data_IF_184110210110
#
_entry.id   IF_184110210110
#
_cell.length_a   1.000
_cell.length_b   1.000
_cell.length_c   1.000
_cell.angle_alpha   90.00
_cell.angle_beta   90.00
_cell.angle_gamma   90.00
#
_symmetry.space_group_name_H-M   'P 1'
#
loop_
_entity.id
_entity.type
_entity.pdbx_description
1 polymer ?
#
# COMPACT_ATOMS: atom_id res chain seq x y z
N UNK A 1 23.31 -16.06 1.09
CA UNK A 1 24.15 -15.01 0.66
C UNK A 1 24.02 -15.02 -1.05
N UNK A 2 23.32 -14.27 -2.02
CA UNK A 2 23.61 -14.26 -3.14
C UNK A 2 23.82 -13.34 -3.54
N UNK A 3 24.96 -13.09 -4.28
CA UNK A 3 25.77 -11.78 -5.17
C UNK A 3 25.59 -11.74 -6.58
N UNK A 4 24.72 -10.94 -7.50
CA UNK A 4 24.16 -11.27 -8.79
C UNK A 4 25.46 -11.31 -9.56
N UNK A 5 26.63 -10.61 -9.07
CA UNK A 5 28.29 -10.58 -9.74
C UNK A 5 29.03 -11.84 -9.73
N UNK A 6 28.39 -12.82 -8.92
CA UNK A 6 29.53 -13.62 -9.18
C UNK A 6 28.93 -14.78 -9.88
N UNK A 7 29.43 -15.45 -10.89
CA UNK A 7 29.58 -16.44 -11.93
C UNK A 7 29.60 -18.10 -11.32
N UNK A 8 28.44 -18.43 -10.48
CA UNK A 8 28.40 -20.12 -10.35
C UNK A 8 26.84 -20.30 -9.96
N UNK A 9 26.13 -20.84 -10.78
CA UNK A 9 25.18 -21.40 -10.52
C UNK A 9 24.07 -22.06 -10.21
N UNK A 10 23.31 -21.10 -10.56
CA UNK A 10 21.30 -20.53 -11.16
C UNK A 10 21.53 -19.56 -11.82
N UNK A 11 21.51 -19.40 -12.81
CA UNK A 11 20.99 -18.00 -13.75
C UNK A 11 19.56 -17.48 -13.77
N UNK A 12 19.54 -16.59 -12.50
CA UNK A 12 17.93 -16.36 -12.03
C UNK A 12 17.80 -15.57 -13.36
N UNK A 13 16.34 -15.76 -13.89
CA UNK A 13 15.69 -15.15 -15.51
C UNK A 13 15.88 -13.79 -15.09
N UNK A 14 16.66 -12.88 -16.15
CA UNK A 14 16.40 -11.57 -15.83
C UNK A 14 15.21 -11.03 -17.18
N UNK A 15 14.99 -9.91 -16.70
CA UNK A 15 14.27 -9.06 -17.64
C UNK A 15 13.90 -8.22 -18.00
N UNK A 16 15.52 -7.69 -17.41
CA UNK A 16 16.14 -6.03 -16.73
C UNK A 16 16.09 -5.22 -18.05
N UNK A 17 16.36 -5.76 -19.17
CA UNK A 17 16.87 -5.66 -20.79
C UNK A 17 15.18 -4.90 -20.80
N UNK A 18 14.30 -5.44 -20.59
CA UNK A 18 12.15 -5.19 -20.26
C UNK A 18 11.66 -3.59 -19.50
N UNK A 19 12.63 -2.99 -18.84
CA UNK A 19 12.55 -2.16 -18.25
C UNK A 19 12.98 -0.85 -18.91
N UNK A 20 11.63 0.17 -18.78
CA UNK A 20 11.84 1.04 -19.34
C UNK A 20 11.76 2.35 -18.19
N UNK A 21 13.00 3.18 -18.35
CA UNK A 21 13.62 3.87 -17.68
C UNK A 21 12.51 5.17 -17.25
N UNK A 22 12.62 5.53 -16.54
CA UNK A 22 11.41 6.94 -16.30
C UNK A 22 12.15 7.86 -15.52
N UNK A 23 12.62 9.16 -16.37
CA UNK A 23 13.42 10.33 -15.62
C UNK A 23 12.62 11.06 -14.59
N UNK A 24 11.84 10.57 -13.42
CA UNK A 24 11.12 11.29 -12.71
C UNK A 24 11.18 11.95 -11.80
N UNK A 25 12.47 12.00 -11.74
CA UNK A 25 13.46 13.01 -10.71
C UNK A 25 12.92 13.58 -9.52
N UNK A 26 11.94 12.88 -8.87
CA UNK A 26 11.92 13.18 -7.33
C UNK A 26 11.43 11.84 -6.52
N UNK A 27 11.71 11.80 -5.43
CA UNK A 27 11.31 10.78 -4.37
C UNK A 27 10.28 9.87 -4.46
N UNK A 28 9.99 8.67 -4.76
CA UNK A 28 8.52 8.30 -4.65
C UNK A 28 8.67 7.70 -3.62
N UNK A 29 6.71 8.23 -3.14
CA UNK A 29 5.95 7.99 -2.36
C UNK A 29 4.94 6.93 -2.23
N UNK A 30 4.39 7.10 -3.75
CA UNK A 30 3.17 5.22 -3.83
C UNK A 30 3.22 6.00 -5.46
N UNK A 31 2.78 4.62 -5.84
CA UNK A 31 2.79 4.53 -7.27
C UNK A 31 1.16 4.25 -7.62
N UNK A 32 0.48 4.53 -8.85
CA UNK A 32 -0.79 4.26 -8.69
C UNK A 32 -1.18 4.11 -9.95
N UNK A 33 -2.27 3.51 -10.35
CA UNK A 33 -2.44 3.27 -12.11
C UNK A 33 -3.99 4.21 -12.11
N UNK A 34 -4.18 4.71 -12.85
CA UNK A 34 -5.22 5.79 -13.61
C UNK A 34 -5.67 4.82 -15.40
N UNK A 35 -6.38 3.82 -15.50
CA UNK A 35 -6.67 2.48 -16.47
C UNK A 35 -4.95 2.37 -17.01
N UNK A 36 -4.63 2.62 -17.69
CA UNK A 36 -3.00 2.18 -18.49
C UNK A 36 -1.96 3.53 -18.08
N UNK A 37 -1.82 5.00 -17.14
CA UNK A 37 -1.38 5.60 -16.86
C UNK A 37 -0.82 5.49 -15.73
N UNK A 38 0.40 5.34 -15.27
CA UNK A 38 1.53 4.96 -14.09
C UNK A 38 1.35 6.82 -13.83
N UNK A 39 0.70 6.55 -12.54
CA UNK A 39 1.30 7.65 -11.50
C UNK A 39 1.76 7.80 -10.33
N UNK A 40 3.18 8.33 -10.73
CA UNK A 40 3.62 8.17 -9.39
C UNK A 40 3.89 9.58 -8.14
N UNK A 41 3.76 9.45 -7.43
CA UNK A 41 3.06 11.11 -6.20
C UNK A 41 4.65 10.57 -5.63
N UNK A 42 4.94 12.19 -5.80
CA UNK A 42 5.95 12.51 -5.10
C UNK A 42 6.38 12.55 -3.52
N UNK A 43 7.00 12.69 -3.07
CA UNK A 43 6.77 13.25 -1.08
C UNK A 43 6.92 14.82 -0.67
N UNK A 44 6.91 15.17 -1.91
CA UNK A 44 6.87 16.92 -1.83
C UNK A 44 5.53 17.30 -2.87
N UNK A 45 5.51 17.90 -3.11
CA UNK A 45 3.92 19.10 -3.45
C UNK A 45 3.67 18.19 -5.17
N UNK A 46 4.42 16.89 -5.98
CA UNK A 46 4.44 16.45 -7.05
C UNK A 46 4.14 15.73 -7.36
N UNK A 47 3.20 15.28 -8.09
CA UNK A 47 3.03 14.06 -9.10
C UNK A 47 3.28 13.90 -10.85
N UNK A 48 4.10 12.87 -10.92
CA UNK A 48 4.39 12.72 -12.37
C UNK A 48 3.58 11.63 -12.73
N UNK A 49 2.60 12.27 -14.15
CA UNK A 49 1.61 11.29 -14.48
C UNK A 49 2.51 10.47 -16.33
N UNK A 50 2.48 9.13 -16.20
CA UNK A 50 3.18 8.69 -17.49
C UNK A 50 2.18 8.12 -18.06
N UNK A 51 2.15 8.52 -19.72
CA UNK A 51 0.88 7.73 -20.31
C UNK A 51 1.92 6.58 -21.00
N UNK A 52 0.89 6.23 -22.10
CA UNK A 52 1.33 4.66 -22.50
C UNK A 52 2.27 5.15 -23.92
N UNK A 53 2.85 6.49 -23.99
CA UNK A 53 3.60 6.75 -24.80
C UNK A 53 5.35 6.95 -24.57
N UNK A 54 5.06 6.95 -22.50
CA UNK A 54 6.09 7.26 -21.90
C UNK A 54 6.42 8.77 -21.88
N UNK A 55 5.43 9.62 -22.01
CA UNK A 55 5.87 10.89 -22.07
C UNK A 55 4.93 11.48 -20.48
N UNK A 56 5.78 12.00 -20.29
CA UNK A 56 5.69 12.67 -18.26
C UNK A 56 5.59 13.94 -18.42
N UNK A 57 3.72 14.03 -17.76
CA UNK A 57 3.28 15.05 -17.34
C UNK A 57 3.47 15.82 -16.04
N UNK A 58 4.00 16.65 -15.24
CA UNK A 58 4.13 16.86 -13.63
C UNK A 58 3.15 17.81 -13.38
N UNK A 59 2.07 17.63 -12.32
CA UNK A 59 0.93 18.02 -11.68
C UNK A 59 1.81 18.89 -10.17
N UNK A 60 1.39 19.45 -9.95
CA UNK A 60 1.80 20.31 -8.69
C UNK A 60 -0.07 20.32 -8.09
N UNK A 61 0.32 18.93 -7.03
CA UNK A 61 -0.99 18.62 -6.30
C UNK A 61 -1.66 19.45 -4.85
N UNK A 62 -0.52 19.54 -3.96
CA UNK A 62 -0.24 20.59 -2.73
C UNK A 62 0.71 21.43 -2.99
N UNK A 63 0.78 22.63 -1.85
CA UNK A 63 1.30 23.54 -1.64
C UNK A 63 2.52 23.07 -0.64
N UNK A 64 2.64 22.06 -0.34
CA UNK A 64 3.47 21.36 0.64
C UNK A 64 3.62 19.74 0.09
N UNK A 65 3.92 19.07 1.57
CA UNK A 65 4.57 17.32 1.09
C UNK A 65 3.14 16.82 1.06
N UNK A 66 3.00 15.81 0.03
CA UNK A 66 2.02 14.54 -0.20
C UNK A 66 2.25 13.79 1.34
N UNK A 67 1.25 13.42 2.14
CA UNK A 67 1.44 12.40 3.22
C UNK A 67 0.83 10.92 2.90
N UNK A 68 -0.25 11.32 1.94
CA UNK A 68 -1.03 9.97 2.12
C UNK A 68 -1.29 9.95 0.33
N UNK A 69 -1.87 8.82 0.10
CA UNK A 69 -2.67 8.81 -1.75
C UNK A 69 -3.38 7.57 -1.29
N UNK A 70 -4.52 7.61 -2.49
CA UNK A 70 -5.32 6.23 -2.32
C UNK A 70 -5.89 6.26 -4.09
N UNK A 71 -6.24 4.80 -4.52
CA UNK A 71 -6.74 5.35 -6.00
C UNK A 71 -8.18 4.14 -5.70
N UNK A 72 -8.78 4.28 -6.79
CA UNK A 72 -10.12 3.67 -6.94
C UNK A 72 -9.91 2.92 -8.61
N UNK A 73 -8.77 3.60 -9.33
CA UNK A 73 -8.15 3.35 -10.89
C UNK A 73 -9.43 4.27 -11.42
N UNK A 74 -9.90 5.42 -11.17
CA UNK A 74 -10.67 6.23 -12.17
C UNK A 74 -9.86 7.65 -11.31
N UNK A 75 -9.87 7.91 -10.04
CA UNK A 75 -8.64 8.82 -9.55
C UNK A 75 -7.73 8.48 -8.57
N UNK A 76 -6.80 9.27 -8.31
CA UNK A 76 -6.28 9.19 -6.60
C UNK A 76 -6.39 10.49 -6.01
N UNK A 77 -6.93 10.08 -5.02
CA UNK A 77 -6.99 11.14 -3.86
C UNK A 77 -5.62 10.88 -2.96
N UNK A 78 -5.36 12.38 -2.50
CA UNK A 78 -4.20 13.13 -1.77
C UNK A 78 -4.78 13.51 -0.56
N UNK A 79 -4.27 13.42 0.28
CA UNK A 79 -3.90 13.98 1.99
C UNK A 79 -2.36 14.95 1.92
N UNK A 80 -2.13 16.28 2.55
CA UNK A 80 -1.12 16.79 2.08
C UNK A 80 -1.23 17.60 3.87
N UNK A 81 0.34 17.57 3.92
CA UNK A 81 0.61 18.81 5.25
C UNK A 81 -0.07 20.35 5.18
N UNK A 82 -0.73 20.88 3.79
CA UNK A 82 -0.99 22.00 3.72
C UNK A 82 -2.77 21.57 4.53
N UNK A 83 -2.95 21.05 4.86
CA UNK A 83 -4.17 20.39 5.13
C UNK A 83 -5.67 20.14 4.54
N UNK A 84 -5.19 19.97 2.92
CA UNK A 84 -6.08 20.20 2.02
C UNK A 84 -6.22 18.00 1.28
N UNK A 85 -7.14 17.58 1.19
CA UNK A 85 -7.79 16.75 0.60
C UNK A 85 -8.29 16.45 -0.82
N UNK A 86 -7.26 16.00 -2.13
CA UNK A 86 -7.32 16.87 -3.52
C UNK A 86 -7.65 15.57 -4.60
N UNK A 87 -8.23 15.83 -5.33
CA UNK A 87 -8.52 14.48 -6.08
C UNK A 87 -7.64 14.97 -7.49
N UNK A 88 -6.97 13.74 -8.41
CA UNK A 88 -5.81 14.05 -9.21
C UNK A 88 -6.64 12.93 -10.27
N UNK A 89 -7.37 13.24 -11.76
CA UNK A 89 -7.35 12.31 -12.72
C UNK A 89 -6.55 11.95 -13.53
N UNK A 90 -6.47 11.22 -14.14
CA UNK A 90 -5.64 10.65 -15.48
C UNK A 90 -5.36 12.11 -16.88
N UNK A 91 -5.87 13.43 -16.93
CA UNK A 91 -5.63 14.14 -17.26
C UNK A 91 -4.82 15.00 -16.92
N UNK A 92 -4.37 14.71 -15.10
CA UNK A 92 -3.71 16.05 -14.81
C UNK A 92 -4.70 16.91 -14.01
N UNK A 93 -5.61 17.11 -13.80
CA UNK A 93 -6.49 17.85 -13.68
C UNK A 93 -6.98 17.53 -11.93
N UNK A 94 -6.94 18.54 -10.92
CA UNK A 94 -6.64 18.79 -9.80
C UNK A 94 -8.47 19.23 -9.38
N UNK A 95 -8.95 18.57 -8.52
CA UNK A 95 -10.15 19.40 -7.72
C UNK A 95 -9.83 19.07 -6.23
N UNK A 96 -9.87 20.44 -5.27
CA UNK A 96 -10.17 20.39 -3.42
C UNK A 96 -11.53 19.79 -3.55
N UNK A 97 -11.34 18.31 -2.85
CA UNK A 97 -12.76 17.93 -2.10
C UNK A 97 -12.80 18.04 -0.86
N UNK A 98 -11.75 18.69 0.30
CA UNK A 98 -11.70 19.06 1.62
C UNK A 98 -10.76 19.92 1.91
N UNK A 99 -10.79 20.57 2.75
CA UNK A 99 -9.83 21.69 3.57
C UNK A 99 -9.73 21.46 5.16
N UNK A 100 -9.05 20.97 5.88
CA UNK A 100 -9.12 21.15 7.25
C UNK A 100 -9.07 22.12 7.96
N UNK A 101 -10.11 22.93 8.58
CA UNK A 101 -10.88 24.60 9.21
C UNK A 101 -9.50 24.70 9.66
N UNK A 102 -8.72 23.81 10.62
CA UNK A 102 -7.37 24.26 11.32
C UNK A 102 -6.44 24.25 10.97
N UNK A 103 -6.24 23.71 9.58
CA UNK A 103 -5.11 23.39 8.73
C UNK A 103 -3.95 21.71 9.51
N UNK A 104 -4.91 21.15 9.91
CA UNK A 104 -4.24 20.12 10.04
C UNK A 104 -3.79 18.90 9.25
N UNK A 105 -2.80 18.55 9.73
CA UNK A 105 -2.79 17.60 8.63
C UNK A 105 -3.34 16.53 7.72
N UNK A 106 -3.63 16.37 7.00
CA UNK A 106 -4.44 15.05 6.13
C UNK A 106 -3.25 14.39 5.90
N UNK A 107 -3.06 13.14 6.72
CA UNK A 107 -2.01 11.78 6.85
C UNK A 107 -2.53 10.55 6.07
N UNK A 108 -3.94 10.09 6.33
CA UNK A 108 -4.36 9.57 5.75
C UNK A 108 -5.57 9.23 4.94
N UNK A 109 -5.58 8.94 3.97
CA UNK A 109 -6.90 8.19 2.53
C UNK A 109 -6.82 6.81 2.40
N UNK A 110 -8.64 6.28 2.13
CA UNK A 110 -8.85 5.45 2.00
C UNK A 110 -10.00 6.00 1.19
N UNK A 111 -10.09 4.79 -0.15
CA UNK A 111 -11.53 4.91 -1.36
C UNK A 111 -12.07 3.70 -0.96
N UNK A 112 -13.41 4.25 -1.26
CA UNK A 112 -14.55 2.76 -1.36
C UNK A 112 -14.68 2.70 -2.86
N UNK A 113 -14.88 1.44 -3.47
CA UNK A 113 -15.55 1.02 -4.32
C UNK A 113 -16.95 1.86 -5.46
N UNK A 114 -17.44 2.02 -4.06
CA UNK A 114 -18.81 3.03 -4.34
C UNK A 114 -18.49 4.59 -4.39
N UNK A 115 -17.25 4.81 -4.28
CA UNK A 115 -16.96 6.22 -4.84
C UNK A 115 -16.49 6.85 -3.27
N UNK A 116 -16.94 6.55 -2.27
CA UNK A 116 -16.75 7.42 -0.80
C UNK A 116 -15.18 7.62 -0.51
N UNK A 117 -15.19 8.58 0.13
CA UNK A 117 -13.20 8.78 0.53
C UNK A 117 -13.71 8.75 2.24
N UNK A 118 -12.98 8.29 2.85
CA UNK A 118 -12.44 8.47 4.00
C UNK A 118 -11.06 9.11 4.37
N UNK A 119 -10.42 10.04 5.56
CA UNK A 119 -9.48 10.70 5.56
C UNK A 119 -9.42 10.79 6.90
N UNK A 120 -8.52 11.81 7.25
CA UNK A 120 -8.29 11.83 9.27
C UNK A 120 -7.47 13.11 8.94
N UNK A 121 -7.63 14.12 10.32
CA UNK A 121 -6.89 14.89 10.66
C UNK A 121 -7.18 14.88 12.07
N UNK A 122 -5.59 14.28 12.86
CA UNK A 122 -5.15 13.97 13.82
C UNK A 122 -5.86 12.77 14.56
N UNK A 123 -6.63 13.37 15.86
CA UNK A 123 -7.67 11.94 15.77
C UNK A 123 -8.80 11.84 15.02
N UNK A 124 -9.11 12.47 14.44
CA UNK A 124 -10.51 12.97 14.03
C UNK A 124 -10.73 11.93 12.68
N UNK A 125 -11.52 11.26 11.75
CA UNK A 125 -11.73 10.31 11.03
C UNK A 125 -12.61 11.04 10.21
N UNK A 126 -13.10 11.42 8.74
CA UNK A 126 -13.71 11.45 8.14
C UNK A 126 -14.20 10.99 7.22
N UNK A 127 -15.62 10.93 7.06
CA UNK A 127 -16.14 9.89 5.33
C UNK A 127 -16.73 11.18 4.67
N UNK A 128 -17.01 11.40 3.66
CA UNK A 128 -18.22 11.37 2.44
C UNK A 128 -18.65 10.25 1.75
N UNK A 129 -19.58 10.25 1.24
CA UNK A 129 -20.34 9.53 0.36
C UNK A 129 -20.96 10.45 -0.88
N UNK A 130 -20.25 10.85 -2.15
CA UNK A 130 -20.95 10.86 -3.37
C UNK A 130 -21.56 12.44 -2.97
N UNK A 131 -22.38 12.71 -3.29
CA UNK A 131 -23.05 14.49 -2.30
C UNK A 131 -23.51 14.42 -1.03
N UNK A 132 -23.22 12.76 0.08
CA UNK A 132 -23.77 13.09 0.92
C UNK A 132 -22.91 14.42 1.99
N UNK A 133 -23.56 14.80 3.04
CA UNK A 133 -23.33 15.08 4.14
C UNK A 133 -21.57 14.54 4.83
N UNK A 134 -20.55 15.22 5.24
CA UNK A 134 -19.44 14.88 5.17
C UNK A 134 -19.86 14.32 6.80
N UNK A 135 -19.55 13.15 7.31
CA UNK A 135 -19.56 12.75 8.67
C UNK A 135 -18.24 12.63 9.14
N UNK A 136 -18.01 12.66 10.88
CA UNK A 136 -16.73 12.75 11.45
C UNK A 136 -17.26 11.29 12.64
N UNK A 137 -15.83 11.52 12.94
CA UNK A 137 -15.77 10.25 14.14
C UNK A 137 -13.94 10.34 14.86
N UNK A 138 -13.88 11.13 16.14
CA UNK A 138 -13.17 11.41 16.98
C UNK A 138 -12.65 10.06 17.57
N UNK A 139 -11.71 9.28 17.43
CA UNK A 139 -10.87 8.13 17.90
C UNK A 139 -10.24 8.49 18.44
N UNK A 140 -9.56 7.63 20.13
CA UNK A 140 -8.65 8.20 21.50
C UNK A 140 -7.71 8.86 21.23
N UNK A 141 -6.83 8.10 19.97
CA UNK A 141 -5.43 9.15 19.64
C UNK A 141 -5.61 9.50 17.97
N UNK A 142 -4.06 9.59 17.66
CA UNK A 142 -4.13 10.06 16.39
C UNK A 142 -4.28 8.87 15.90
N UNK A 143 -5.36 8.96 14.29
CA UNK A 143 -5.13 8.20 13.81
C UNK A 143 -3.93 7.44 12.74
N UNK A 144 -4.03 6.30 12.69
CA UNK A 144 -2.54 5.83 11.92
C UNK A 144 -3.11 4.93 10.91
N UNK A 145 -4.03 4.97 10.41
CA UNK A 145 -4.34 4.13 8.88
C UNK A 145 -5.93 4.06 9.12
N UNK A 146 -6.40 3.90 7.90
CA UNK A 146 -7.99 4.25 7.16
C UNK A 146 -7.76 2.86 6.28
N UNK A 147 -9.30 2.05 6.27
CA UNK A 147 -9.36 0.88 5.80
C UNK A 147 -10.93 1.09 5.37
N UNK A 148 -11.57 1.05 4.36
CA UNK A 148 -12.94 0.74 4.05
C UNK A 148 -13.13 -1.18 3.90
N UNK A 149 -13.84 -1.15 4.29
CA UNK A 149 -14.47 -3.08 4.20
C UNK A 149 -14.79 -3.16 2.93
N UNK A 150 -14.72 -4.10 2.22
CA UNK A 150 -14.53 -4.69 1.09
C UNK A 150 -16.06 -4.56 0.41
N UNK A 151 -17.20 -4.34 1.55
CA UNK A 151 -18.66 -4.91 1.28
C UNK A 151 -19.30 -4.21 2.78
N UNK A 152 -19.73 -3.05 2.25
CA UNK A 152 -21.04 -1.74 2.74
C UNK A 152 -19.45 -0.84 3.25
N UNK A 153 -20.64 -0.22 3.94
CA UNK A 153 -20.20 1.31 4.59
C UNK A 153 -18.98 1.35 5.60
N UNK A 154 -18.34 0.83 5.82
CA UNK A 154 -17.57 0.21 7.75
C UNK A 154 -16.20 0.70 6.95
N UNK A 155 -15.57 1.99 7.96
CA UNK A 155 -14.14 2.07 8.00
C UNK A 155 -13.88 1.72 9.05
N UNK A 156 -12.57 0.69 9.04
CA UNK A 156 -11.49 0.74 9.77
C UNK A 156 -10.48 1.57 10.23
N UNK A 157 -10.25 2.12 11.25
CA UNK A 157 -9.64 3.05 11.62
C UNK A 157 -8.71 3.15 12.84
N UNK A 158 -7.37 2.63 12.25
CA UNK A 158 -6.11 2.11 12.95
C UNK A 158 -5.78 3.47 13.97
N UNK A 159 -5.54 3.56 15.22
CA UNK A 159 -5.12 3.81 15.87
C UNK A 159 -4.14 3.34 17.37
N UNK A 160 -3.66 4.07 18.44
CA UNK A 160 -2.99 3.63 19.52
C UNK A 160 -4.08 2.69 20.39
N UNK A 161 -3.68 1.79 20.49
CA UNK A 161 -4.39 0.34 21.24
C UNK A 161 -5.25 -0.33 20.45
N UNK A 162 -5.70 -0.49 19.14
CA UNK A 162 -6.58 -1.00 18.18
C UNK A 162 -7.12 -0.13 17.19
N UNK A 163 -7.87 -0.76 16.82
CA UNK A 163 -9.29 -0.50 16.17
C UNK A 163 -10.45 -0.08 15.83
N UNK A 164 -11.01 1.03 15.28
CA UNK A 164 -12.20 1.17 16.04
C UNK A 164 -12.93 1.15 14.50
N UNK A 165 -14.16 -0.24 14.14
CA UNK A 165 -14.68 -0.04 13.33
C UNK A 165 -16.18 0.47 13.01
N UNK A 166 -15.86 1.47 12.06
CA UNK A 166 -16.93 2.82 12.47
C UNK A 166 -17.99 2.43 10.95
N UNK A 167 -19.22 2.46 11.23
CA UNK A 167 -20.20 2.60 10.30
C UNK A 167 -20.94 3.82 10.27
N UNK A 168 -20.72 5.08 8.98
CA UNK A 168 -21.39 6.30 9.07
C UNK A 168 -22.57 6.06 8.87
N UNK A 169 -22.95 5.47 7.96
CA UNK A 169 -24.82 5.35 7.50
C UNK A 169 -25.81 4.66 8.87
N UNK A 170 -24.88 4.30 10.04
CA UNK A 170 -25.91 3.23 11.01
C UNK A 170 -25.64 4.15 11.97
N UNK A 171 -27.09 4.35 12.61
CA UNK A 171 -26.61 4.75 14.15
C UNK A 171 -26.37 3.82 15.25
N UNK A 172 -25.14 2.63 14.51
CA UNK A 172 -24.92 1.56 15.64
C UNK A 172 -23.70 2.35 16.59
N UNK A 173 -23.39 1.94 17.46
CA UNK A 173 -22.30 2.18 18.43
C UNK A 173 -20.98 1.64 17.23
N UNK A 174 -19.85 2.44 16.95
CA UNK A 174 -18.51 1.47 16.89
C UNK A 174 -18.34 0.64 17.42
N UNK A 175 -17.54 -0.51 16.73
CA UNK A 175 -16.76 -1.76 17.28
C UNK A 175 -15.63 -1.44 17.85
N UNK A 176 -14.82 -1.24 18.84
CA UNK A 176 -13.59 -1.56 19.13
C UNK A 176 -13.14 -2.63 19.23
N UNK A 177 -11.89 -3.24 18.35
CA UNK A 177 -11.18 -4.09 18.34
C UNK A 177 -9.65 -3.86 19.40
N UNK A 178 -9.82 -4.26 20.43
CA UNK A 178 -8.41 -3.86 20.86
C UNK A 178 -7.25 -4.80 20.81
N UNK A 179 -6.12 -4.36 21.23
CA UNK A 179 -4.58 -4.62 20.80
C UNK A 179 -3.83 -3.49 21.20
N UNK A 180 -2.60 -3.46 22.90
CA UNK A 180 -1.97 -2.55 22.31
C UNK A 180 -0.93 -2.39 21.62
N UNK A 181 -0.21 -1.02 21.83
CA UNK A 181 0.65 -0.84 20.64
C UNK A 181 -0.22 0.27 20.28
N UNK A 182 1.05 1.00 18.74
CA UNK A 182 0.37 1.61 17.84
C UNK A 182 0.11 1.04 16.86
N UNK A 183 -0.65 1.41 16.22
CA UNK A 183 -1.26 0.66 14.42
C UNK A 183 -1.53 1.74 13.72
N UNK A 184 -0.34 1.39 12.70
CA UNK A 184 0.22 2.91 11.85
C UNK A 184 -0.53 1.87 10.55
N UNK A 185 -1.14 1.53 9.98
CA UNK A 185 -1.76 0.44 8.68
C UNK A 185 -2.79 -0.34 8.86
N UNK A 186 -3.66 -0.36 8.40
CA UNK A 186 -4.53 -1.49 8.24
C UNK A 186 -5.21 -2.13 6.83
N UNK A 187 -5.68 -2.87 6.40
CA UNK A 187 -6.07 -3.54 5.56
C UNK A 187 -7.40 -4.66 5.92
N UNK A 188 -8.07 -4.73 5.58
CA UNK A 188 -9.16 -6.12 5.50
C UNK A 188 -8.94 -6.76 4.52
N UNK A 189 -8.73 -8.07 5.04
CA UNK A 189 -8.93 -9.37 3.67
C UNK A 189 -9.79 -8.82 2.42
N UNK A 190 -9.81 -9.41 1.32
CA UNK A 190 -10.10 -9.36 0.28
C UNK A 190 -12.09 -9.88 0.31
N UNK A 191 -11.85 -11.09 1.31
CA UNK A 191 -13.17 -11.54 1.78
C UNK A 191 -13.97 -11.33 2.60
N UNK A 192 -13.31 -9.99 3.42
CA UNK A 192 -13.95 -9.42 4.52
C UNK A 192 -14.34 -10.55 5.47
N UNK A 193 -13.18 -11.31 6.25
CA UNK A 193 -13.35 -11.98 7.29
C UNK A 193 -12.55 -11.75 8.40
N UNK A 194 -11.36 -10.98 7.85
CA UNK A 194 -10.20 -10.59 8.92
C UNK A 194 -9.98 -9.08 8.51
N UNK A 195 -9.62 -8.71 9.71
CA UNK A 195 -8.81 -7.11 9.26
C UNK A 195 -7.72 -7.26 10.01
N UNK A 196 -6.39 -6.49 9.36
CA UNK A 196 -4.79 -6.92 10.01
C UNK A 196 -4.40 -5.38 9.74
N UNK A 197 -3.39 -5.02 11.17
CA UNK A 197 -2.55 -3.97 11.03
C UNK A 197 -1.11 -4.44 11.03
N UNK A 198 -0.43 -3.72 10.64
CA UNK A 198 0.77 -3.12 10.28
C UNK A 198 1.12 -2.06 11.93
N UNK A 199 2.21 -2.29 12.78
CA UNK A 199 2.31 -1.60 14.23
C UNK A 199 3.91 -0.92 13.85
N UNK A 200 3.90 0.01 14.83
CA UNK A 200 5.24 0.45 15.11
C UNK A 200 6.00 -0.62 15.31
N UNK A 201 5.68 -1.47 16.42
CA UNK A 201 6.85 -2.63 16.84
C UNK A 201 6.96 -3.56 15.49
N UNK A 202 8.21 -4.40 15.64
CA UNK A 202 8.39 -5.15 13.96
C UNK A 202 7.18 -6.19 14.43
N UNK A 203 5.97 -6.38 14.32
CA UNK A 203 4.85 -7.24 14.37
C UNK A 203 3.45 -6.71 13.28
N UNK A 204 2.83 -7.68 13.17
CA UNK A 204 1.67 -7.37 12.61
C UNK A 204 0.27 -7.96 13.66
N UNK A 205 -1.12 -7.25 13.82
CA UNK A 205 -1.95 -7.89 14.65
C UNK A 205 -3.02 -7.77 13.52
N UNK A 206 -3.74 -8.93 13.70
CA UNK A 206 -5.13 -9.07 13.09
C UNK A 206 -6.23 -9.55 13.66
N UNK A 207 -7.34 -9.85 13.65
CA UNK A 207 -8.93 -9.97 14.12
C UNK A 207 -9.82 -10.80 12.89
N UNK A 208 -10.23 -11.86 13.50
CA UNK A 208 -11.35 -12.46 12.50
C UNK A 208 -12.34 -11.99 13.02
N UNK A 209 -12.84 -11.64 12.09
CA UNK A 209 -14.33 -10.01 12.10
C UNK A 209 -15.55 -10.63 12.53
N UNK A 210 -15.66 -12.33 12.64
CA UNK A 210 -17.02 -12.95 12.95
C UNK A 210 -17.12 -13.30 14.49
N UNK A 211 -15.78 -12.82 15.36
CA UNK A 211 -16.02 -13.68 16.44
C UNK A 211 -14.62 -12.50 17.18
N UNK A 212 -14.01 -11.53 16.71
CA UNK A 212 -12.92 -11.14 17.03
C UNK A 212 -11.79 -11.28 17.50
N UNK A 213 -12.03 -12.59 17.47
CA UNK A 213 -10.66 -13.92 17.99
C UNK A 213 -9.03 -13.31 17.22
N UNK A 214 -8.47 -12.56 17.82
CA UNK A 214 -6.99 -12.01 17.73
C UNK A 214 -6.14 -12.82 17.03
N UNK A 215 -5.12 -12.46 16.03
CA UNK A 215 -4.27 -13.31 16.11
C UNK A 215 -2.92 -12.13 15.91
N UNK A 216 -1.28 -12.72 16.26
CA UNK A 216 -0.19 -12.11 16.47
C UNK A 216 0.59 -12.60 15.08
N UNK A 217 1.25 -11.78 14.52
CA UNK A 217 2.50 -12.41 13.08
C UNK A 217 3.30 -11.49 13.92
N UNK A 218 4.66 -12.44 14.05
CA UNK A 218 5.58 -12.02 14.58
C UNK A 218 6.76 -12.77 14.21
N UNK A 219 8.60 -11.72 14.87
CA UNK A 219 9.30 -12.79 13.85
C UNK A 219 9.91 -11.42 13.32
N UNK A 220 9.65 -10.68 12.56
CA UNK A 220 9.87 -10.13 11.60
C UNK A 220 11.44 -8.94 12.36
N UNK A 221 12.28 -8.90 12.05
CA UNK A 221 13.82 -7.79 12.14
C UNK A 221 13.37 -6.54 12.23
N UNK A 222 12.50 -5.81 11.33
CA UNK A 222 12.15 -4.27 11.05
C UNK A 222 10.49 -4.15 11.34
N UNK A 223 10.18 -2.83 10.82
CA UNK A 223 8.29 -2.54 10.84
C UNK A 223 8.04 -2.90 9.55
N UNK A 224 7.14 -3.64 9.26
CA UNK A 224 6.24 -4.37 8.23
C UNK A 224 5.58 -2.72 7.44
N UNK A 225 6.03 -2.03 6.88
CA UNK A 225 5.58 -0.83 5.65
C UNK A 225 4.85 -1.23 4.64
N UNK A 226 4.98 -2.09 4.12
CA UNK A 226 4.02 -2.99 2.76
C UNK A 226 3.74 -3.90 3.19
N UNK A 227 2.37 -4.30 2.93
CA UNK A 227 1.50 -5.23 2.72
C UNK A 227 0.46 -5.17 1.45
N UNK A 228 0.53 -6.49 0.71
CA UNK A 228 0.00 -6.87 -0.16
C UNK A 228 -0.98 -8.30 -0.16
N UNK A 229 -2.44 -8.48 -0.44
CA UNK A 229 -2.81 -9.52 -0.63
C UNK A 229 -2.78 -10.09 -2.06
N UNK A 230 -2.27 -11.35 -2.23
CA UNK A 230 -2.07 -12.39 -3.27
C UNK A 230 -3.36 -12.27 -4.04
N UNK A 231 -3.46 -12.71 -5.13
CA UNK A 231 -4.59 -12.45 -6.13
C UNK A 231 -5.88 -12.86 -5.92
N UNK A 232 -5.76 -14.48 -4.94
CA UNK A 232 -7.19 -15.13 -4.33
C UNK A 232 -7.44 -14.99 -3.02
N UNK A 233 -6.76 -13.63 -2.25
CA UNK A 233 -6.41 -13.18 -1.43
C UNK A 233 -6.22 -14.39 -0.03
N UNK A 234 -5.65 -15.48 -0.57
CA UNK A 234 -5.49 -16.32 0.48
C UNK A 234 -3.95 -16.26 1.39
N UNK A 235 -3.01 -15.36 0.54
CA UNK A 235 -2.10 -15.18 1.58
C UNK A 235 -1.68 -13.24 1.44
N UNK A 236 -1.23 -13.12 2.55
CA UNK A 236 -0.86 -11.58 2.99
C UNK A 236 0.76 -11.33 2.74
N UNK A 237 1.41 -10.98 1.82
CA UNK A 237 2.63 -10.48 1.29
C UNK A 237 3.11 -9.40 2.38
N UNK A 238 4.35 -9.26 2.59
CA UNK A 238 4.82 -8.68 3.79
C UNK A 238 6.26 -7.84 4.01
N UNK A 239 6.30 -6.76 4.15
CA UNK A 239 8.17 -6.52 3.94
C UNK A 239 8.31 -6.09 5.51
N UNK A 240 9.49 -5.82 5.53
CA UNK A 240 10.07 -6.16 7.26
C UNK A 240 11.26 -6.97 7.28
N UNK A 241 11.44 -7.81 6.51
CA UNK A 241 12.52 -8.61 6.86
C UNK A 241 13.36 -8.80 5.41
N UNK A 242 14.59 -9.44 5.50
CA UNK A 242 15.45 -9.88 4.46
C UNK A 242 14.80 -10.97 3.62
N UNK A 243 13.79 -11.39 3.90
CA UNK A 243 12.91 -12.40 2.66
C UNK A 243 11.28 -11.92 2.66
N UNK A 244 10.70 -12.17 1.63
CA UNK A 244 9.32 -11.29 1.65
C UNK A 244 8.37 -12.70 2.57
N UNK A 245 7.30 -12.48 3.29
CA UNK A 245 6.86 -13.34 4.23
C UNK A 245 5.26 -13.20 3.37
N UNK A 246 4.81 -14.15 3.77
CA UNK A 246 3.64 -14.29 3.09
C UNK A 246 2.65 -15.08 4.35
N UNK A 247 1.74 -14.66 4.64
CA UNK A 247 0.81 -15.18 6.07
C UNK A 247 -0.30 -15.72 5.19
N UNK A 248 -0.31 -17.28 5.80
CA UNK A 248 -1.52 -17.95 5.01
C UNK A 248 -3.20 -17.36 5.75
N UNK A 249 -4.06 -17.18 5.19
CA UNK A 249 -5.55 -16.58 5.07
C UNK A 249 -6.49 -17.31 4.49
N UNK A 250 -6.02 -18.61 3.74
CA UNK A 250 -6.60 -19.45 3.25
C UNK A 250 -7.79 -20.09 4.20
N UNK A 251 -7.70 -20.56 5.49
CA UNK A 251 -8.08 -21.19 6.39
C UNK A 251 -9.35 -19.94 7.06
N UNK A 252 -10.32 -20.80 7.60
CA UNK A 252 -11.44 -20.36 8.75
C UNK A 252 -10.48 -19.34 9.90
N UNK A 253 -9.75 -20.11 10.26
CA UNK A 253 -8.74 -19.51 11.20
C UNK A 253 -7.50 -18.30 11.10
N UNK A 254 -7.51 -18.11 9.24
CA UNK A 254 -6.19 -17.54 8.81
C UNK A 254 -5.11 -17.59 9.39
N UNK A 255 -3.82 -17.14 9.63
CA UNK A 255 -2.77 -17.85 9.62
C UNK A 255 -2.39 -18.33 11.46
N UNK A 256 -3.35 -18.52 11.91
CA UNK A 256 -3.41 -19.13 13.23
C UNK A 256 -2.92 -20.79 13.41
N UNK A 257 -1.89 -21.02 14.14
CA UNK A 257 -0.89 -22.25 14.46
C UNK A 257 -0.17 -22.60 12.92
N UNK A 258 -0.23 -21.76 12.05
CA UNK A 258 0.78 -21.99 10.71
C UNK A 258 1.46 -21.29 10.52
N UNK A 259 2.42 -21.76 10.28
CA UNK A 259 3.96 -21.26 9.55
C UNK A 259 3.68 -19.90 8.32
N UNK A 260 4.20 -18.65 8.08
CA UNK A 260 4.26 -18.47 6.91
C UNK A 260 5.52 -18.79 5.60
N UNK A 261 4.90 -18.58 4.56
CA UNK A 261 6.46 -18.44 3.89
C UNK A 261 7.26 -17.83 3.55
N UNK A 262 8.36 -18.06 3.23
CA UNK A 262 9.15 -17.04 3.23
C UNK A 262 9.86 -17.51 1.75
N UNK A 263 9.69 -16.41 1.28
CA UNK A 263 10.48 -16.26 -0.70
C UNK A 263 11.40 -15.11 -0.89
N UNK A 264 12.19 -15.59 -1.47
CA UNK A 264 13.46 -14.48 -2.05
C UNK A 264 13.82 -14.13 -1.20
N UNK A 265 15.25 -14.46 -0.69
CA UNK A 265 15.48 -14.11 0.32
C UNK A 265 16.87 -13.42 -0.18
N UNK A 266 17.69 -11.57 0.35
CA UNK A 266 18.21 -11.59 -0.20
C UNK A 266 19.38 -10.88 1.23
N UNK A 267 20.05 -10.01 1.04
CA UNK A 267 21.13 -9.38 2.16
C UNK A 267 20.40 -8.09 2.34
N UNK A 268 19.92 -7.35 1.51
CA UNK A 268 18.78 -6.36 1.97
C UNK A 268 17.39 -5.97 2.36
N UNK A 269 17.02 -5.72 3.24
CA UNK A 269 15.48 -5.94 3.66
C UNK A 269 14.53 -5.67 2.73
N UNK A 270 13.49 -6.35 2.28
CA UNK A 270 12.07 -5.97 1.22
C UNK A 270 11.75 -4.51 2.15
N UNK A 271 11.56 -3.59 1.25
CA UNK A 271 10.95 -2.45 1.45
C UNK A 271 10.01 -2.12 1.01
N UNK A 272 9.43 -2.75 -0.50
CA UNK A 272 7.82 -2.78 -0.19
C UNK A 272 7.74 -4.04 -1.28
N UNK A 273 6.04 -4.35 -1.34
CA UNK A 273 5.72 -5.50 -1.72
C UNK A 273 4.23 -4.97 -2.24
N UNK A 274 4.36 -5.58 -4.29
CA UNK A 274 2.78 -5.70 -5.04
C UNK A 274 2.79 -7.16 -5.12
N UNK A 275 1.52 -7.51 -4.75
CA UNK A 275 0.98 -8.94 -5.44
C UNK A 275 0.09 -8.20 -6.90
N UNK A 276 0.15 -9.51 -8.03
CA UNK A 276 -0.24 -9.02 -8.80
C UNK A 276 -1.68 -9.38 -9.24
N UNK A 277 -2.43 -8.43 -9.73
CA UNK A 277 -3.97 -8.68 -9.38
C UNK A 277 -4.46 -9.85 -9.76
N UNK A 278 -4.41 -10.70 -10.53
CA UNK A 278 -4.76 -11.80 -10.75
C UNK A 278 -3.68 -13.26 -11.13
N UNK A 279 -2.84 -13.00 -11.15
CA UNK A 279 -1.79 -14.24 -11.13
C UNK A 279 -1.03 -14.56 -9.75
N UNK A 280 -0.91 -15.78 -9.53
CA UNK A 280 -0.04 -15.80 -8.21
C UNK A 280 1.90 -15.64 -8.56
N UNK A 281 1.86 -13.85 -8.73
CA UNK A 281 2.67 -14.00 -8.75
C UNK A 281 3.44 -12.74 -8.18
N UNK A 282 3.95 -11.85 -7.27
CA UNK A 282 4.38 -10.94 -6.44
C UNK A 282 5.42 -9.85 -7.30
N UNK A 283 6.03 -8.72 -6.92
CA UNK A 283 7.00 -7.84 -7.29
C UNK A 283 7.55 -7.87 -5.76
N UNK A 284 8.70 -7.63 -5.40
CA UNK A 284 9.52 -6.99 -4.50
C UNK A 284 10.61 -6.32 -4.19
N UNK A 285 10.53 -5.27 -3.60
CA UNK A 285 11.23 -4.18 -3.94
C UNK A 285 12.26 -4.26 -2.76
N UNK A 286 13.35 -3.86 -2.37
CA UNK A 286 14.66 -4.06 -1.69
C UNK A 286 15.17 -2.81 -1.30
N UNK A 287 16.12 -2.85 -0.37
CA UNK A 287 16.88 -1.55 0.04
C UNK A 287 17.90 -1.25 -0.25
N UNK A 288 18.61 -2.22 -1.02
CA UNK A 288 19.66 -1.76 -2.09
C UNK A 288 19.12 -1.55 -3.85
N UNK A 289 17.92 -1.24 -3.45
CA UNK A 289 16.91 -0.68 -4.82
C UNK A 289 17.20 -2.05 -6.11
N UNK A 290 17.38 -3.50 -5.49
CA UNK A 290 16.54 -4.13 -6.17
C UNK A 290 15.27 -4.74 -6.19
N UNK A 291 15.27 -5.26 -7.34
CA UNK A 291 13.49 -5.31 -7.74
C UNK A 291 13.20 -6.97 -8.33
N UNK A 292 12.64 -8.16 -7.79
CA UNK A 292 12.73 -8.86 -7.94
C UNK A 292 11.04 -9.09 -8.51
N UNK A 293 10.42 -9.82 -9.28
CA UNK A 293 9.32 -11.34 -8.93
C UNK A 293 9.13 -12.67 -8.44
N UNK A 294 8.27 -12.49 -8.22
CA UNK A 294 8.26 -13.90 -7.84
C UNK A 294 7.18 -14.88 -7.77
N UNK A 295 7.13 -16.21 -8.18
CA UNK A 295 6.06 -16.55 -8.47
C UNK A 295 5.81 -17.69 -7.27
N UNK A 296 5.03 -17.14 -6.70
CA UNK A 296 4.18 -17.99 -5.43
C UNK A 296 4.37 -19.61 -5.20
N UNK A 297 3.88 -20.53 -6.19
CA UNK A 297 3.87 -21.58 -6.34
C UNK A 297 5.50 -22.21 -6.01
N UNK A 298 6.36 -22.20 -6.64
CA UNK A 298 7.61 -22.39 -6.60
C UNK A 298 8.76 -21.80 -6.05
N UNK A 299 8.30 -20.57 -5.47
CA UNK A 299 9.17 -19.20 -4.73
C UNK A 299 10.42 -18.91 -6.39
N UNK A 300 10.28 -19.60 -7.56
CA UNK A 300 11.38 -19.17 -8.95
C UNK A 300 11.11 -17.29 -9.15
N UNK A 301 12.49 -16.92 -9.36
CA UNK A 301 12.16 -15.19 -9.36
C UNK A 301 12.88 -14.83 -10.56
N UNK A 302 12.83 -14.03 -11.10
CA UNK A 302 12.54 -13.02 -12.13
C UNK A 302 13.77 -11.25 -11.57
N UNK A 303 14.74 -11.55 -12.19
CA UNK A 303 15.46 -10.29 -12.01
C UNK A 303 14.80 -9.45 -13.05
N UNK A 304 14.30 -7.80 -12.03
CA UNK A 304 13.71 -6.91 -12.99
C UNK A 304 14.40 -5.25 -12.37
N UNK A 305 15.33 -5.24 -12.06
CA UNK A 305 16.41 -4.49 -11.91
C UNK A 305 17.43 -4.62 -10.63
N UNK A 306 18.58 -4.95 -11.38
CA UNK A 306 19.45 -4.90 -10.22
C UNK A 306 20.16 -4.18 -8.89
N UNK A 307 20.62 -4.34 -7.87
CA UNK A 307 21.32 -3.78 -6.60
C UNK A 307 21.81 -2.24 -7.17
N UNK A 308 22.63 -1.93 -6.78
CA UNK A 308 23.38 -0.22 -6.62
C UNK A 308 21.81 0.91 -6.59
N UNK A 309 21.19 0.78 -6.47
CA UNK A 309 20.42 2.63 -6.60
C UNK A 309 19.67 2.39 -4.84
N UNK A 310 19.05 3.57 -4.42
CA UNK A 310 18.22 3.76 -3.57
C UNK A 310 17.42 3.16 -3.13
N UNK A 311 16.73 2.58 -2.02
CA UNK A 311 15.82 1.88 -1.89
C UNK A 311 14.50 1.87 -2.54
N UNK A 312 13.58 0.34 -2.75
CA UNK A 312 12.79 0.85 -3.47
C UNK A 312 11.56 1.46 -2.65
N UNK A 313 10.63 2.32 -2.55
CA UNK A 313 9.91 2.76 -1.86
C UNK A 313 8.46 2.43 -2.37
N UNK A 314 8.60 2.39 -3.47
CA UNK A 314 7.13 1.62 -4.36
C UNK A 314 6.96 0.61 -5.38
N UNK A 315 5.96 -0.12 -5.57
CA UNK A 315 5.77 -0.76 -6.58
C UNK A 315 4.02 -1.00 -6.95
N UNK A 316 3.79 -0.75 -7.85
CA UNK A 316 2.63 -1.13 -8.30
C UNK A 316 2.17 -1.93 -9.96
N UNK A 317 0.70 -2.79 -9.74
CA UNK A 317 0.20 -3.14 -10.88
C UNK A 317 -0.56 -2.62 -11.49
N UNK A 318 -0.51 -2.33 -13.15
CA UNK A 318 -2.15 -2.11 -13.67
C UNK A 318 -3.13 -3.01 -13.23
N UNK A 319 -4.10 -2.68 -13.44
CA UNK A 319 -5.58 -3.56 -13.26
C UNK A 319 -5.43 -4.91 -14.26
N UNK A 320 -5.25 -4.46 -14.94
CA UNK A 320 -4.79 -5.78 -16.23
C UNK A 320 -3.97 -6.75 -15.63
N UNK A 321 -2.52 -6.42 -14.81
CA UNK A 321 -1.61 -7.30 -14.28
C UNK A 321 -0.42 -7.09 -15.96
N UNK A 322 -0.55 -6.69 -16.89
CA UNK A 322 0.47 -6.52 -17.68
C UNK A 322 1.67 -5.39 -17.84
N UNK A 323 1.44 -4.32 -16.72
CA UNK A 323 2.64 -3.63 -16.24
C UNK A 323 2.75 -3.20 -15.08
N UNK A 324 4.10 -3.50 -14.79
CA UNK A 324 4.46 -3.30 -13.00
C UNK A 324 5.34 -1.65 -13.27
N UNK A 325 4.82 -0.84 -12.23
CA UNK A 325 5.90 0.50 -11.91
C UNK A 325 6.51 -0.16 -10.89
N UNK A 326 8.04 0.47 -10.75
CA UNK A 326 8.21 0.83 -9.19
C UNK A 326 9.42 2.17 -9.38
N UNK A 327 9.15 2.43 -8.19
CA UNK A 327 10.13 3.62 -7.78
C UNK A 327 11.14 3.59 -6.60
N UNK A 328 11.83 4.92 -6.11
CA UNK A 328 12.30 4.50 -5.03
C UNK A 328 12.49 5.55 -4.34
N UNK A 329 13.45 5.97 -3.22
CA UNK A 329 13.50 7.31 -2.73
C UNK A 329 13.88 8.57 -3.22
N UNK A 330 15.23 7.90 -4.28
CA UNK A 330 16.27 9.08 -4.84
C UNK A 330 15.59 9.87 -6.24
N UNK A 331 14.54 8.67 -6.42
CA UNK A 331 13.44 9.08 -7.98
C UNK A 331 13.65 8.53 -9.15
N UNK A 332 14.38 7.02 -8.96
CA UNK A 332 14.72 6.45 -9.86
C UNK A 332 13.49 5.48 -10.34
N UNK A 333 13.22 5.19 -11.07
CA UNK A 333 11.57 4.79 -11.46
C UNK A 333 11.63 3.98 -12.78
N UNK A 334 11.02 3.38 -12.81
CA UNK A 334 10.60 2.25 -14.36
C UNK A 334 9.75 1.63 -14.66
N UNK A 335 9.04 1.68 -15.62
CA UNK A 335 7.62 0.45 -16.29
C UNK A 335 8.51 -0.51 -16.82
N UNK A 336 7.69 -2.18 -16.53
CA UNK A 336 7.93 -3.14 -16.91
C UNK A 336 6.75 -3.88 -17.67
N UNK A 337 7.00 -4.25 -19.35
CA UNK A 337 5.65 -4.59 -19.56
C UNK A 337 5.90 -6.20 -19.22
N UNK A 338 5.01 -6.89 -19.15
CA UNK A 338 4.97 -8.23 -19.41
C UNK A 338 4.22 -8.91 -20.13
#
# INVERSE_FOLDING_TARGET
>A
MRDFDSDAGSSIVSITDRVRPLPIGMPVASIHFLGDNAVFIGAEENAAIVNAADEISRVAIHSGAVLCAASDGERIVTGGDDGKLVALNAKGEIAALATDAKRRWIDNVALHPDGAVAWSAGKTAFVRSGKSEEKSFDVPSTVGGLAFAPKGLRVAIAHYNGVTLWFPNMAANPEFLEWAGSHLAVVFSPDNKFLVTAMHEPAMHGWRLADNRHMRMSGYPGRVRSMSWTAGGKGLATSGADTVIIWPFASKDGPMGREPAMLAPMQARVSAVACHPKQDILAAGYGDGTVLMVRLEDGAEILVRRNGGAPVSALAWNAKGTLLAFGSEDGDAGLVPL
#
